data_IF_884989560947
#
_entry.id   IF_884989560947
#
_cell.length_a   1.000
_cell.length_b   1.000
_cell.length_c   1.000
_cell.angle_alpha   90.00
_cell.angle_beta   90.00
_cell.angle_gamma   90.00
#
_symmetry.space_group_name_H-M   'P 1'
#
loop_
_entity.id
_entity.type
_entity.pdbx_description
1 polymer ?
#
# COMPACT_ATOMS: atom_id res chain seq x y z
N UNK A 1 -5.67 8.03 19.05
CA UNK A 1 -5.23 8.17 17.52
C UNK A 1 -4.02 7.82 17.54
N UNK A 2 -3.95 7.29 15.86
CA UNK A 2 -3.04 6.39 15.57
C UNK A 2 -2.43 7.36 14.09
N UNK A 3 -0.81 7.64 14.41
CA UNK A 3 -0.65 8.11 13.43
C UNK A 3 0.18 7.31 12.20
N UNK A 4 0.23 7.40 11.20
CA UNK A 4 0.98 6.67 10.18
C UNK A 4 1.53 7.69 9.57
N UNK A 5 3.10 7.91 10.09
CA UNK A 5 4.16 8.69 8.84
C UNK A 5 3.95 7.54 7.77
N UNK A 6 4.07 8.25 6.32
CA UNK A 6 4.12 8.05 4.91
C UNK A 6 5.49 8.12 4.21
N UNK A 7 5.94 6.91 3.58
CA UNK A 7 6.95 6.76 2.73
C UNK A 7 6.78 6.89 1.10
N UNK A 8 6.96 7.20 0.49
CA UNK A 8 6.70 6.82 -0.79
C UNK A 8 8.03 6.54 -1.89
N UNK A 9 8.12 5.57 -2.27
CA UNK A 9 9.16 4.92 -2.92
C UNK A 9 9.48 5.06 -4.42
N UNK A 10 9.97 5.56 -4.87
CA UNK A 10 10.83 5.43 -6.19
C UNK A 10 12.17 5.64 -6.53
N UNK A 11 12.73 3.96 -7.54
CA UNK A 11 13.96 3.79 -7.28
C UNK A 11 14.39 3.53 -6.29
N UNK A 12 14.39 3.33 -5.52
CA UNK A 12 14.70 2.60 -4.07
C UNK A 12 15.00 4.06 -2.77
N UNK A 13 14.65 5.13 -3.23
CA UNK A 13 14.53 6.85 -2.76
C UNK A 13 13.05 7.11 -2.01
N UNK A 14 13.18 7.70 -1.13
CA UNK A 14 12.40 8.47 -0.41
C UNK A 14 11.70 9.28 -1.55
N UNK A 15 10.78 10.09 -1.78
CA UNK A 15 10.08 10.94 -2.49
C UNK A 15 8.81 11.56 -2.44
N UNK A 16 8.24 12.80 -2.92
CA UNK A 16 6.56 12.99 -2.60
C UNK A 16 6.44 13.84 -4.14
N UNK A 17 5.29 13.23 -4.24
CA UNK A 17 4.78 13.82 -5.58
C UNK A 17 3.34 14.57 -5.10
N UNK A 18 3.83 15.59 -6.19
CA UNK A 18 2.46 16.50 -5.88
C UNK A 18 0.93 15.94 -6.54
N UNK A 19 0.14 16.19 -5.72
CA UNK A 19 -1.20 15.67 -6.14
C UNK A 19 -1.19 14.08 -7.46
N UNK A 20 0.11 13.42 -6.95
CA UNK A 20 0.32 12.13 -6.79
C UNK A 20 0.40 11.96 -8.48
N UNK A 21 1.31 12.87 -9.17
CA UNK A 21 1.99 13.57 -10.26
C UNK A 21 3.04 12.93 -10.68
N UNK A 22 3.46 12.15 -10.88
CA UNK A 22 4.77 11.41 -10.88
C UNK A 22 5.90 12.23 -11.76
N UNK A 23 5.14 13.21 -12.75
CA UNK A 23 6.45 14.17 -13.07
C UNK A 23 6.62 15.04 -12.07
N UNK A 24 6.29 15.01 -10.88
CA UNK A 24 6.59 15.91 -9.71
C UNK A 24 7.32 15.87 -8.85
N UNK A 25 7.96 14.23 -9.25
CA UNK A 25 8.55 13.46 -8.14
C UNK A 25 10.00 14.16 -7.79
N UNK A 26 9.85 14.19 -6.40
CA UNK A 26 10.98 14.65 -5.70
C UNK A 26 11.88 13.99 -4.46
N UNK A 27 12.75 14.12 -4.04
CA UNK A 27 13.23 13.16 -3.56
C UNK A 27 14.13 13.84 -2.03
N UNK A 28 13.59 13.40 -0.89
CA UNK A 28 12.57 14.03 0.47
C UNK A 28 13.90 13.81 1.27
N UNK A 29 14.37 12.22 1.28
CA UNK A 29 16.07 12.12 1.89
C UNK A 29 16.52 11.19 1.38
N UNK A 30 17.84 10.58 1.74
CA UNK A 30 18.42 10.13 1.34
C UNK A 30 18.46 8.20 1.48
N UNK A 31 17.93 7.99 2.51
CA UNK A 31 17.86 6.80 2.83
C UNK A 31 16.24 6.02 3.68
N UNK A 32 16.24 5.06 3.07
CA UNK A 32 14.31 4.76 3.34
C UNK A 32 14.74 4.72 5.07
N UNK A 33 15.59 3.23 5.42
CA UNK A 33 15.45 2.82 6.86
C UNK A 33 15.68 4.16 7.69
N UNK A 34 16.93 4.95 7.54
CA UNK A 34 16.93 6.25 8.28
C UNK A 34 15.74 7.42 8.36
N UNK A 35 15.25 7.33 7.36
CA UNK A 35 13.78 8.07 7.60
C UNK A 35 13.04 7.22 8.39
N UNK A 36 12.75 5.71 8.43
CA UNK A 36 12.23 5.23 9.57
C UNK A 36 12.50 4.68 10.41
N UNK A 37 13.75 5.43 10.74
CA UNK A 37 14.33 5.02 12.46
C UNK A 37 14.07 6.92 13.07
N UNK A 38 13.81 7.87 12.42
CA UNK A 38 13.53 9.10 12.13
C UNK A 38 12.13 8.78 13.04
N UNK A 39 11.24 8.21 12.26
CA UNK A 39 9.51 8.38 12.93
C UNK A 39 10.08 7.42 13.87
N UNK A 40 10.47 6.22 14.52
CA UNK A 40 10.75 5.76 15.61
C UNK A 40 11.06 6.39 16.82
N UNK A 41 12.01 7.19 16.74
CA UNK A 41 12.58 8.39 17.62
C UNK A 41 11.63 9.21 17.71
N UNK A 42 10.41 9.74 16.84
CA UNK A 42 9.56 10.65 17.18
C UNK A 42 7.79 10.06 17.75
N UNK A 43 8.44 8.98 18.05
CA UNK A 43 7.09 7.89 18.50
C UNK A 43 6.09 7.61 17.69
N UNK A 44 6.40 6.57 16.82
CA UNK A 44 5.59 6.67 16.00
C UNK A 44 5.55 4.60 16.32
N UNK A 45 4.49 4.28 16.11
CA UNK A 45 4.07 2.42 16.45
C UNK A 45 3.86 1.91 14.77
N UNK A 46 3.83 2.96 13.77
CA UNK A 46 3.06 2.41 12.55
C UNK A 46 3.97 3.41 11.64
N UNK A 47 4.33 2.70 10.54
CA UNK A 47 4.92 3.24 8.71
C UNK A 47 4.08 2.97 7.97
N UNK A 48 2.97 3.82 7.00
CA UNK A 48 2.42 3.27 5.54
C UNK A 48 4.07 3.72 4.28
N UNK A 49 3.74 2.78 3.54
CA UNK A 49 4.96 2.46 2.37
C UNK A 49 4.35 2.29 1.18
N UNK A 50 4.87 3.16 0.40
CA UNK A 50 4.29 2.99 -1.03
C UNK A 50 5.57 2.55 -2.49
N UNK A 51 5.19 1.80 -2.39
CA UNK A 51 6.07 1.14 -3.77
C UNK A 51 5.99 1.69 -5.39
N UNK A 52 5.97 3.25 -5.33
CA UNK A 52 5.24 3.88 -6.72
C UNK A 52 5.90 3.08 -7.82
N UNK A 53 7.44 2.50 -8.01
CA UNK A 53 7.25 1.79 -9.21
C UNK A 53 6.62 0.33 -9.54
N UNK A 54 6.74 -0.02 -8.36
CA UNK A 54 5.76 -1.88 -8.43
C UNK A 54 4.03 -0.96 -8.45
N UNK A 55 3.24 0.48 -8.33
CA UNK A 55 2.24 0.72 -8.68
C UNK A 55 2.52 1.04 -10.20
N UNK A 56 3.36 1.52 -11.14
CA UNK A 56 3.59 2.03 -12.33
C UNK A 56 3.79 0.35 -12.95
N UNK A 57 4.37 -0.07 -12.47
CA UNK A 57 5.03 -1.76 -13.21
C UNK A 57 4.15 -2.84 -12.98
N UNK A 58 3.18 -2.48 -12.44
CA UNK A 58 1.85 -3.62 -11.29
C UNK A 58 3.09 -5.06 -11.04
N UNK A 59 4.00 -4.58 -10.53
CA UNK A 59 4.95 -6.04 -10.05
C UNK A 59 5.83 -5.21 -8.92
N UNK A 60 6.19 -5.92 -8.08
CA UNK A 60 6.65 -6.28 -6.55
C UNK A 60 7.79 -5.33 -6.98
N UNK A 61 8.38 -4.16 -6.72
CA UNK A 61 9.77 -3.45 -7.64
C UNK A 61 10.76 -3.18 -5.49
N UNK A 62 10.05 -2.58 -5.17
CA UNK A 62 11.12 -2.41 -3.84
C UNK A 62 10.62 -2.93 -2.59
N UNK A 63 10.09 -4.15 -2.72
CA UNK A 63 10.36 -5.24 -1.85
C UNK A 63 11.24 -5.45 -1.05
N UNK A 64 12.47 -5.29 -1.25
CA UNK A 64 13.29 -5.70 -0.06
C UNK A 64 13.68 -4.54 0.63
N UNK A 65 13.46 -3.30 0.38
CA UNK A 65 13.06 -2.38 1.13
C UNK A 65 12.38 -2.01 2.27
N UNK A 66 11.20 -2.43 1.74
CA UNK A 66 10.19 -2.70 3.11
C UNK A 66 10.18 -3.96 4.00
N UNK A 67 10.72 -4.78 3.26
CA UNK A 67 11.44 -5.80 4.23
C UNK A 67 12.23 -5.19 5.17
N UNK A 68 13.31 -4.72 4.82
CA UNK A 68 14.54 -4.30 5.42
C UNK A 68 13.84 -3.27 6.79
N UNK A 69 12.94 -2.27 6.39
CA UNK A 69 12.13 -1.61 7.74
C UNK A 69 11.30 -2.01 8.69
N UNK A 70 10.90 -3.20 8.01
CA UNK A 70 9.90 -4.62 9.24
C UNK A 70 11.01 -5.07 9.85
N UNK A 71 12.22 -5.91 9.47
CA UNK A 71 13.05 -6.40 10.47
C UNK A 71 13.97 -5.28 10.99
N UNK A 72 14.09 -4.16 11.24
CA UNK A 72 15.61 -3.52 11.25
C UNK A 72 14.63 -2.76 12.35
N UNK A 73 13.49 -2.08 12.42
CA UNK A 73 12.56 -1.48 13.08
C UNK A 73 11.61 -1.97 14.14
N UNK A 74 11.22 -1.47 14.57
CA UNK A 74 10.42 -1.63 15.79
C UNK A 74 8.62 -1.32 14.99
N UNK A 75 8.77 -0.81 13.84
CA UNK A 75 7.30 -0.38 13.20
C UNK A 75 6.80 -1.32 12.92
N UNK A 76 5.40 -0.81 12.80
CA UNK A 76 4.60 -1.99 12.25
C UNK A 76 4.14 -1.39 10.64
N UNK A 77 4.67 -2.58 9.57
CA UNK A 77 4.74 -1.55 8.15
C UNK A 77 3.52 -2.50 7.78
N UNK A 78 2.80 -0.85 7.09
CA UNK A 78 1.50 -0.88 5.94
C UNK A 78 2.39 -0.67 4.75
N UNK A 79 1.75 -1.49 3.86
CA UNK A 79 2.18 -1.40 2.36
C UNK A 79 1.39 -1.70 1.20
N UNK A 80 1.71 -0.73 0.30
CA UNK A 80 1.05 -0.65 -0.68
C UNK A 80 1.40 -0.81 -2.02
N UNK A 81 0.76 -0.58 -3.38
CA UNK A 81 2.01 -0.27 -4.92
C UNK A 81 2.44 -1.97 -5.15
N UNK A 82 1.67 -2.13 -6.53
CA UNK A 82 1.88 -3.41 -6.98
C UNK A 82 1.38 -4.76 -7.15
N UNK A 83 0.72 -4.48 -5.83
CA UNK A 83 0.35 -6.32 -5.50
C UNK A 83 -0.90 -6.54 -6.32
N UNK A 84 -0.57 -7.78 -6.97
CA UNK A 84 -1.96 -8.14 -7.61
C UNK A 84 -1.85 -9.85 -7.70
N UNK A 85 -1.43 -10.21 -6.90
CA UNK A 85 -1.44 -11.89 -6.75
C UNK A 85 -1.44 -12.38 -5.23
N UNK A 86 -1.65 -13.53 -5.36
CA UNK A 86 -1.44 -14.50 -3.79
C UNK A 86 0.13 -14.27 -3.84
N UNK A 87 0.85 -14.42 -4.89
CA UNK A 87 2.21 -14.97 -4.24
C UNK A 87 2.66 -13.56 -4.07
N UNK A 88 2.41 -12.70 -3.83
CA UNK A 88 2.80 -11.28 -3.59
C UNK A 88 2.07 -11.06 -2.12
N UNK A 89 0.84 -11.64 -1.87
CA UNK A 89 0.10 -11.19 -0.54
C UNK A 89 1.28 -12.11 0.58
N UNK A 90 1.61 -13.46 0.01
CA UNK A 90 2.74 -14.35 0.80
C UNK A 90 3.82 -13.73 1.06
N UNK A 91 4.69 -13.15 0.34
CA UNK A 91 5.89 -12.82 0.18
C UNK A 91 5.76 -11.80 1.46
N UNK A 92 4.88 -10.85 1.08
CA UNK A 92 4.95 -10.17 2.57
C UNK A 92 4.50 -10.70 3.72
N UNK A 93 3.48 -11.51 3.82
CA UNK A 93 3.29 -12.25 5.02
C UNK A 93 4.23 -12.80 5.64
N UNK A 94 5.21 -13.74 4.89
CA UNK A 94 6.17 -14.12 5.44
C UNK A 94 7.41 -13.38 5.83
N UNK A 95 7.45 -12.07 5.40
CA UNK A 95 8.31 -11.10 5.59
C UNK A 95 8.33 -10.18 6.52
N UNK A 96 7.20 -10.20 7.38
CA UNK A 96 6.90 -9.21 8.71
C UNK A 96 6.33 -8.18 8.51
N UNK A 97 5.38 -7.97 7.04
CA UNK A 97 4.74 -7.00 6.90
C UNK A 97 3.27 -7.20 7.74
N UNK A 98 3.05 -6.24 8.46
CA UNK A 98 2.17 -5.73 9.23
C UNK A 98 0.68 -5.62 8.30
N UNK A 99 0.49 -5.05 7.30
CA UNK A 99 -0.64 -4.68 6.50
C UNK A 99 -0.29 -4.96 5.47
N UNK A 100 -1.13 -5.02 4.32
CA UNK A 100 -1.03 -5.55 2.41
C UNK A 100 -2.10 -4.67 2.48
N UNK A 101 -2.18 -3.51 1.46
CA UNK A 101 -3.29 -2.83 0.86
C UNK A 101 -3.30 -2.91 -0.89
N UNK A 102 -4.08 -3.36 -0.59
CA UNK A 102 -4.74 -4.08 -2.19
C UNK A 102 -5.63 -2.81 -2.57
N UNK A 103 -5.41 -2.19 -3.83
CA UNK A 103 -6.17 -0.82 -4.37
C UNK A 103 -6.80 -1.28 -5.39
N UNK A 104 -6.19 -1.11 -6.64
CA UNK A 104 -6.45 -1.17 -8.28
C UNK A 104 -7.39 -2.80 -8.30
N UNK A 105 -6.84 -3.69 -7.95
CA UNK A 105 -7.05 -5.05 -7.50
C UNK A 105 -8.14 -5.94 -7.03
N UNK A 106 -8.82 -4.55 -5.97
CA UNK A 106 -10.07 -4.95 -5.52
C UNK A 106 -11.08 -4.59 -6.04
N UNK A 107 -10.88 -3.64 -7.36
CA UNK A 107 -11.77 -3.36 -8.41
C UNK A 107 -12.09 -4.24 -9.55
N UNK A 108 -10.26 -4.90 -9.96
CA UNK A 108 -10.45 -5.79 -11.36
C UNK A 108 -10.60 -7.34 -10.93
N UNK A 109 -10.47 -7.74 -9.64
CA UNK A 109 -10.28 -9.15 -9.25
C UNK A 109 -10.65 -8.98 -7.57
N UNK A 110 -11.95 -8.84 -7.56
CA UNK A 110 -12.34 -9.23 -6.43
C UNK A 110 -12.24 -10.97 -5.69
N UNK A 111 -12.01 -11.35 -6.23
CA UNK A 111 -11.80 -12.77 -6.02
C UNK A 111 -10.60 -12.78 -5.48
N UNK A 112 -9.65 -12.33 -5.53
CA UNK A 112 -8.52 -12.39 -5.26
C UNK A 112 -8.63 -11.73 -3.42
N UNK A 113 -9.43 -10.75 -3.02
CA UNK A 113 -8.97 -9.80 -2.38
C UNK A 113 -10.05 -11.32 -1.11
N UNK A 114 -10.81 -11.97 -1.51
CA UNK A 114 -11.99 -13.04 -0.92
C UNK A 114 -10.99 -14.17 -0.65
N UNK A 115 -9.91 -14.64 -1.56
CA UNK A 115 -9.08 -15.79 -1.03
C UNK A 115 -7.98 -14.80 -0.04
N UNK A 116 -7.71 -13.75 -0.35
CA UNK A 116 -6.49 -13.19 0.63
C UNK A 116 -7.23 -12.92 1.51
N UNK A 117 -8.47 -12.48 1.94
CA UNK A 117 -8.98 -12.16 3.51
C UNK A 117 -8.72 -13.30 4.16
N UNK A 118 -9.61 -14.22 3.36
CA UNK A 118 -9.73 -16.07 3.88
C UNK A 118 -8.80 -16.21 4.42
N UNK A 119 -7.71 -16.27 3.65
CA UNK A 119 -6.36 -17.07 4.06
C UNK A 119 -5.31 -16.23 5.10
N UNK A 120 -5.17 -14.78 5.07
CA UNK A 120 -4.52 -13.79 5.67
C UNK A 120 -5.24 -12.85 6.78
N UNK A 121 -6.56 -12.50 6.53
CA UNK A 121 -7.60 -11.79 7.62
C UNK A 121 -6.94 -10.38 7.54
N UNK A 122 -6.77 -10.15 8.99
CA UNK A 122 -6.46 -8.63 8.90
C UNK A 122 -5.46 -8.14 8.48
N UNK A 123 -4.64 -8.84 8.35
CA UNK A 123 -3.33 -8.66 7.15
C UNK A 123 -3.67 -7.43 5.80
N UNK A 124 -4.64 -8.27 5.36
CA UNK A 124 -5.48 -7.62 4.29
C UNK A 124 -6.28 -5.94 4.54
N UNK A 125 -5.92 -4.89 3.80
CA UNK A 125 -6.99 -3.93 3.89
C UNK A 125 -6.55 -3.57 2.80
N UNK A 126 -8.01 -2.81 2.20
CA UNK A 126 -8.72 -2.35 0.68
C UNK A 126 -7.92 -0.51 0.38
N UNK A 127 -7.41 -0.63 0.02
CA UNK A 127 -7.30 1.22 -0.68
C UNK A 127 -8.52 1.30 -1.57
N UNK A 128 -9.25 2.23 -1.32
CA UNK A 128 -10.61 2.86 -2.27
C UNK A 128 -10.08 4.32 -2.46
N UNK A 129 -9.39 4.77 -3.54
CA UNK A 129 -9.71 5.73 -4.20
C UNK A 129 -10.44 6.39 -5.10
N UNK A 130 -11.10 7.21 -4.94
CA UNK A 130 -11.85 8.06 -5.76
C UNK A 130 -11.98 9.28 -6.31
N UNK A 131 -12.45 10.02 -7.35
CA UNK A 131 -12.84 10.99 -7.99
C UNK A 131 -14.12 10.93 -8.32
N UNK A 132 -14.60 12.24 -7.83
CA UNK A 132 -16.50 12.96 -8.19
C UNK A 132 -17.22 11.43 -8.18
N UNK A 133 -16.84 10.69 -6.72
CA UNK A 133 -17.98 9.90 -6.16
C UNK A 133 -17.67 8.08 -6.81
N UNK A 134 -16.74 8.12 -7.95
CA UNK A 134 -16.40 6.64 -8.44
C UNK A 134 -15.15 6.48 -8.49
N UNK A 135 -14.94 4.92 -8.00
CA UNK A 135 -13.42 4.04 -8.02
C UNK A 135 -12.79 4.57 -9.20
N UNK A 136 -11.17 5.45 -8.74
CA UNK A 136 -10.51 5.68 -9.37
C UNK A 136 -9.50 4.47 -9.37
N UNK A 137 -8.39 4.03 -10.44
CA UNK A 137 -7.42 3.06 -10.56
C UNK A 137 -6.05 3.28 -11.12
N UNK A 138 -5.33 2.31 -11.13
CA UNK A 138 -4.06 2.60 -11.27
C UNK A 138 -3.50 3.79 -11.53
N UNK A 139 -3.28 4.58 -10.11
CA UNK A 139 -2.84 5.79 -9.74
C UNK A 139 -3.59 7.24 -9.95
N UNK A 140 -4.64 6.67 -10.06
CA UNK A 140 -5.90 7.47 -10.68
C UNK A 140 -5.68 7.62 -11.87
N UNK A 141 -5.29 7.26 -12.71
CA UNK A 141 -5.51 7.60 -14.51
C UNK A 141 -6.56 6.91 -14.97
N UNK A 142 -7.13 5.50 -14.47
CA UNK A 142 -8.45 5.15 -14.99
C UNK A 142 -9.58 5.18 -14.30
N UNK A 143 -10.77 5.75 -14.85
CA UNK A 143 -12.13 5.86 -13.85
C UNK A 143 -12.49 4.45 -13.58
N UNK A 144 -13.63 4.38 -13.29
CA UNK A 144 -14.57 3.40 -12.90
C UNK A 144 -16.32 3.62 -13.27
N UNK A 145 -17.49 2.81 -13.65
CA UNK A 145 -18.73 3.44 -12.75
C UNK A 145 -18.90 3.22 -11.87
N UNK A 146 -18.26 1.99 -10.80
CA UNK A 146 -18.29 1.92 -9.42
C UNK A 146 -18.46 2.71 -8.34
N UNK A 147 -19.51 3.05 -8.35
CA UNK A 147 -19.46 4.39 -6.79
C UNK A 147 -18.51 3.93 -5.59
N UNK A 148 -17.82 4.01 -4.96
CA UNK A 148 -16.86 4.13 -4.38
C UNK A 148 -17.20 3.48 -2.98
N UNK A 149 -18.62 3.65 -2.18
CA UNK A 149 -19.75 3.27 -1.26
C UNK A 149 -19.78 1.54 -1.31
N UNK A 150 -20.05 1.62 -2.83
CA UNK A 150 -20.65 0.06 -3.10
C UNK A 150 -19.32 -0.99 -3.59
N UNK A 151 -18.33 -0.40 -3.64
CA UNK A 151 -16.80 -1.04 -3.50
C UNK A 151 -16.60 -1.24 -1.92
N UNK A 152 -16.77 -0.01 -1.17
CA UNK A 152 -16.53 -0.77 -0.04
C UNK A 152 -17.63 -1.44 1.00
N UNK A 153 -18.86 -1.18 0.57
CA UNK A 153 -19.85 -2.43 1.19
C UNK A 153 -19.49 -3.87 0.43
N UNK A 154 -18.74 -4.11 -0.74
CA UNK A 154 -18.72 -5.64 -1.31
C UNK A 154 -17.29 -6.11 -0.35
N UNK A 155 -16.33 -5.30 -0.28
CA UNK A 155 -15.01 -5.45 0.02
C UNK A 155 -15.50 -5.64 2.08
N UNK A 156 -16.49 -5.18 2.55
CA UNK A 156 -16.65 -5.47 3.79
C UNK A 156 -17.75 -6.78 3.84
N UNK A 157 -18.64 -7.15 3.16
CA UNK A 157 -19.09 -8.62 2.66
C UNK A 157 -18.43 -9.49 2.19
N UNK A 158 -16.95 -9.40 2.06
CA UNK A 158 -16.18 -10.50 1.86
C UNK A 158 -15.28 -10.84 2.97
N UNK A 159 -14.96 -9.97 3.90
CA UNK A 159 -14.74 -9.59 5.71
C UNK A 159 -13.63 -9.21 5.82
N UNK A 160 -13.35 -8.11 4.18
CA UNK A 160 -12.23 -7.29 4.76
C UNK A 160 -12.99 -6.20 5.99
N UNK A 161 -11.40 -6.00 7.22
CA UNK A 161 -12.21 -4.82 8.21
C UNK A 161 -11.22 -3.61 8.15
N UNK A 162 -10.43 -3.62 7.14
CA UNK A 162 -9.95 -2.57 6.86
C UNK A 162 -9.78 -1.66 5.52
#
# INVERSE_FOLDING_TARGET
>A
MIIFPAIDIIDGKPVRLFKGDFATAEQVADDVLETANGFVQAGAEWVHMVDLDGSLKKERVNSQTFVDVAAQTPLKVEIGGGIRTMADIDFYANNGISRVILGSVALKNPALVEQAVKEFGELIAVGIDAKNGFVATEGWTEGSDTHYIDLAKQMEAMGVKT
#
